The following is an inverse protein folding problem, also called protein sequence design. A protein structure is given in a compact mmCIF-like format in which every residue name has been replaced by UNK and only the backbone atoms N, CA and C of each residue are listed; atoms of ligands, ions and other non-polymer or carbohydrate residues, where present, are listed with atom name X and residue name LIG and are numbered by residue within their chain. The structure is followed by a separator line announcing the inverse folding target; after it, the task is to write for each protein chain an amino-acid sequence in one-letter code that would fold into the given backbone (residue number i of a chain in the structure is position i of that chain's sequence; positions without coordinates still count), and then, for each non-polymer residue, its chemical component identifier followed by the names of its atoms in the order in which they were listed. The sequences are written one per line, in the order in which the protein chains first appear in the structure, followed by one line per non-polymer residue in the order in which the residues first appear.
data_IF_206811255458
#
_entry.id   IF_206811255458
#
_cell.length_a   1.000
_cell.length_b   1.000
_cell.length_c   1.000
_cell.angle_alpha   90.00
_cell.angle_beta   90.00
_cell.angle_gamma   90.00
#
_symmetry.space_group_name_H-M   'P 1'
#
loop_
_entity.id
_entity.type
_entity.pdbx_description
1 polymer ?
#
# COMPACT_ATOMS: atom_id res chain seq x y z
N UNK A 1 -11.00 -15.31 -1.38
CA UNK A 1 -10.85 -13.56 -1.60
C UNK A 1 -11.83 -12.68 -2.03
N UNK A 2 -12.56 -12.13 -1.89
CA UNK A 2 -13.88 -11.23 -2.09
C UNK A 2 -13.42 -9.72 -2.31
N UNK A 3 -13.34 -9.12 -3.69
CA UNK A 3 -13.08 -7.38 -3.79
C UNK A 3 -14.21 -7.25 -4.57
N UNK A 4 -14.39 -6.00 -4.46
CA UNK A 4 -15.51 -5.14 -5.21
C UNK A 4 -14.84 -4.55 -6.22
N UNK A 5 -15.51 -4.76 -7.69
CA UNK A 5 -14.69 -3.53 -8.51
C UNK A 5 -14.39 -2.06 -8.29
N UNK A 6 -13.10 -1.78 -9.06
CA UNK A 6 -12.81 -0.51 -8.83
C UNK A 6 -12.11 -0.34 -9.88
N UNK A 7 -12.92 -0.15 -10.67
CA UNK A 7 -12.88 0.59 -12.42
C UNK A 7 -12.51 1.81 -11.89
N UNK A 8 -11.98 2.74 -12.85
CA UNK A 8 -11.96 4.27 -12.76
C UNK A 8 -10.37 4.49 -11.77
N UNK A 9 -10.69 3.11 -10.31
CA UNK A 9 -9.80 3.88 -9.25
C UNK A 9 -7.93 3.77 -9.80
N UNK A 10 -7.37 4.68 -9.55
CA UNK A 10 -5.55 4.43 -9.90
C UNK A 10 -5.18 4.16 -7.90
N UNK A 11 -4.50 3.26 -7.92
CA UNK A 11 -3.32 2.91 -6.51
C UNK A 11 -2.44 3.04 -6.73
N UNK A 12 -2.00 3.76 -5.76
CA UNK A 12 0.06 3.73 -5.81
C UNK A 12 0.34 2.50 -4.69
N UNK A 13 1.36 1.89 -5.36
CA UNK A 13 1.84 0.93 -4.12
C UNK A 13 3.85 1.59 -4.50
N UNK A 14 3.61 1.86 -2.87
CA UNK A 14 4.95 2.35 -2.99
C UNK A 14 6.07 1.38 -2.28
N UNK A 15 7.09 1.19 -3.04
CA UNK A 15 8.23 0.05 -2.60
C UNK A 15 9.51 0.43 -3.05
N UNK A 16 10.51 0.43 -2.62
CA UNK A 16 12.14 0.43 -1.94
C UNK A 16 12.53 -1.28 -3.07
N UNK A 17 13.71 -0.91 -3.48
CA UNK A 17 14.56 -2.67 -3.30
C UNK A 17 14.41 -3.32 -2.41
N UNK A 18 14.22 -4.33 -2.36
CA UNK A 18 13.73 -5.49 -1.53
C UNK A 18 12.55 -5.88 -0.83
N UNK A 19 11.37 -5.10 -1.70
CA UNK A 19 10.32 -5.97 -0.97
C UNK A 19 10.03 -7.20 -1.61
N UNK A 20 8.88 -7.59 -0.79
CA UNK A 20 8.39 -9.26 -1.04
C UNK A 20 7.80 -9.57 -2.24
N UNK A 21 8.46 -10.35 -3.06
CA UNK A 21 7.73 -10.47 -4.45
C UNK A 21 6.26 -11.32 -4.26
N UNK A 22 6.34 -11.98 -3.53
CA UNK A 22 4.98 -12.65 -3.82
C UNK A 22 3.45 -11.94 -3.30
N UNK A 23 4.15 -11.08 -2.18
CA UNK A 23 2.93 -10.27 -1.70
C UNK A 23 2.53 -9.04 -3.18
N UNK A 24 4.26 -9.06 -3.93
CA UNK A 24 3.42 -7.94 -4.69
C UNK A 24 2.77 -8.24 -6.09
N UNK A 25 3.44 -9.44 -6.51
CA UNK A 25 2.54 -10.14 -7.43
C UNK A 25 1.20 -10.62 -6.75
N UNK A 26 1.06 -10.86 -5.75
CA UNK A 26 -0.26 -10.81 -5.35
C UNK A 26 -1.21 -9.78 -5.30
N UNK A 27 -0.64 -8.49 -4.38
CA UNK A 27 -1.28 -7.35 -5.07
C UNK A 27 -1.62 -6.74 -6.57
N UNK A 28 -0.96 -7.25 -7.34
CA UNK A 28 -0.64 -6.90 -8.81
C UNK A 28 -2.30 -7.95 -9.54
N UNK A 29 -1.75 -8.96 -9.40
CA UNK A 29 -2.70 -9.52 -9.71
C UNK A 29 -4.68 -9.44 -9.22
N UNK A 30 -4.78 -8.95 -7.30
CA UNK A 30 -5.82 -8.41 -7.19
C UNK A 30 -7.17 -7.36 -7.89
N UNK A 31 -5.48 -6.28 -7.92
CA UNK A 31 -5.98 -4.97 -8.72
C UNK A 31 -6.19 -5.21 -9.91
N UNK A 32 -5.82 -5.97 -11.03
CA UNK A 32 -5.95 -6.23 -12.52
C UNK A 32 -7.44 -6.88 -12.08
N UNK A 33 -7.95 -7.95 -11.31
CA UNK A 33 -9.02 -8.40 -11.24
C UNK A 33 -10.37 -7.52 -11.41
N UNK A 34 -9.84 -6.23 -10.24
CA UNK A 34 -10.80 -5.51 -9.75
C UNK A 34 -10.98 -4.69 -10.98
N UNK A 35 -9.96 -4.09 -11.65
CA UNK A 35 -9.86 -3.43 -12.79
C UNK A 35 -9.61 -1.90 -12.23
N UNK A 36 -8.50 -2.06 -11.42
CA UNK A 36 -7.54 -0.97 -10.50
C UNK A 36 -6.73 -0.63 -11.66
N UNK A 37 -6.21 0.36 -11.72
CA UNK A 37 -4.58 0.79 -12.16
C UNK A 37 -3.50 0.70 -11.12
N UNK A 38 -2.66 0.03 -11.18
CA UNK A 38 -1.83 0.17 -9.75
C UNK A 38 -0.63 0.48 -11.06
N UNK A 39 0.05 1.87 -10.21
CA UNK A 39 1.24 2.30 -10.53
C UNK A 39 2.24 2.06 -9.33
N UNK A 40 3.58 1.86 -10.25
CA UNK A 40 4.45 1.64 -8.96
C UNK A 40 5.46 2.85 -8.78
N UNK A 41 5.46 3.13 -7.50
CA UNK A 41 5.89 4.38 -7.41
C UNK A 41 7.18 4.36 -6.38
N UNK A 42 8.57 3.94 -6.93
CA UNK A 42 9.70 4.34 -5.49
C UNK A 42 10.61 5.44 -6.03
N UNK A 43 11.94 5.07 -5.09
CA UNK A 43 13.01 5.74 -4.89
C UNK A 43 13.28 6.61 -6.25
N UNK A 44 13.40 5.70 -7.12
CA UNK A 44 14.32 5.86 -8.19
C UNK A 44 13.95 5.83 -9.28
N UNK A 45 14.07 6.23 -10.79
CA UNK A 45 13.21 5.59 -11.70
C UNK A 45 14.01 5.03 -12.65
N UNK A 46 13.39 3.94 -13.23
CA UNK A 46 13.84 2.82 -13.81
C UNK A 46 13.56 1.80 -13.57
N UNK A 47 13.82 0.60 -12.68
CA UNK A 47 13.56 -0.65 -12.07
C UNK A 47 13.88 -0.37 -10.93
N UNK A 48 13.12 -1.11 -9.80
CA UNK A 48 13.17 -1.61 -8.87
C UNK A 48 13.00 -3.10 -8.55
N UNK A 49 13.75 -3.88 -7.15
CA UNK A 49 14.24 -5.42 -7.04
C UNK A 49 13.50 -5.72 -6.54
N UNK A 50 12.57 -7.11 -6.28
CA UNK A 50 12.11 -7.78 -5.44
C UNK A 50 12.93 -8.75 -4.32
N UNK A 51 12.72 -8.95 -3.62
CA UNK A 51 13.06 -10.16 -2.82
C UNK A 51 12.43 -11.03 -2.97
N UNK A 52 12.67 -12.66 -3.14
CA UNK A 52 12.18 -13.64 -3.45
C UNK A 52 12.25 -14.66 -2.02
N UNK A 53 12.41 -14.04 -0.81
CA UNK A 53 12.82 -14.84 -0.04
C UNK A 53 14.08 -15.58 0.89
N UNK A 54 15.04 -15.27 0.08
CA UNK A 54 16.36 -16.50 -0.68
C UNK A 54 17.24 -14.91 -0.99
N UNK A 55 17.20 -14.47 -1.74
CA UNK A 55 17.92 -13.41 -2.65
C UNK A 55 16.98 -12.60 -2.99
N UNK A 56 17.92 -11.64 -4.04
CA UNK A 56 17.06 -11.07 -4.97
C UNK A 56 16.15 -11.63 -5.98
N UNK A 57 15.24 -11.34 -6.67
CA UNK A 57 14.31 -11.83 -7.64
C UNK A 57 14.08 -11.06 -8.64
N UNK A 58 13.02 -10.68 -9.02
CA UNK A 58 12.65 -9.86 -10.95
C UNK A 58 13.06 -8.64 -10.47
N UNK A 59 13.46 -7.72 -11.32
CA UNK A 59 13.13 -6.39 -11.71
C UNK A 59 11.97 -5.97 -12.39
N UNK A 60 11.22 -4.75 -11.51
CA UNK A 60 9.65 -4.41 -11.92
C UNK A 60 9.78 -2.90 -12.46
N UNK A 61 9.57 -2.55 -13.56
CA UNK A 61 9.59 -0.82 -13.58
C UNK A 61 8.74 -0.15 -12.99
N UNK A 62 9.43 1.14 -12.58
CA UNK A 62 8.81 2.13 -11.89
C UNK A 62 7.95 2.87 -12.38
N UNK A 63 7.04 3.27 -12.37
CA UNK A 63 6.03 4.11 -13.36
C UNK A 63 6.24 5.53 -12.34
N UNK A 64 6.35 5.78 -11.03
CA UNK A 64 7.15 7.40 -11.18
C UNK A 64 7.71 7.31 -10.05
N UNK A 65 8.73 8.49 -9.51
CA UNK A 65 9.12 8.48 -8.45
C UNK A 65 8.94 8.85 -7.60
N UNK A 66 9.08 9.15 -5.85
CA UNK A 66 8.28 9.69 -5.20
C UNK A 66 8.59 10.95 -4.45
N UNK A 67 10.02 11.42 -5.42
CA UNK A 67 9.97 12.80 -5.34
C UNK A 67 8.78 13.75 -6.27
N UNK A 68 8.51 13.12 -7.30
CA UNK A 68 7.59 13.58 -8.36
C UNK A 68 6.25 13.12 -7.66
N UNK A 69 5.40 12.30 -7.42
CA UNK A 69 4.33 11.39 -7.08
C UNK A 69 3.54 12.91 -5.93
N UNK A 70 2.54 12.66 -6.32
CA UNK A 70 1.56 13.42 -5.65
C UNK A 70 0.38 12.71 -5.02
N UNK A 71 -0.16 12.72 -3.97
CA UNK A 71 -1.06 12.08 -3.22
C UNK A 71 -2.28 12.51 -4.18
N UNK A 72 -2.69 13.55 -4.12
CA UNK A 72 -4.23 13.76 -5.04
C UNK A 72 -4.19 12.83 -6.73
N UNK A 73 -3.39 12.31 -7.21
CA UNK A 73 -3.09 11.84 -8.47
C UNK A 73 -3.56 10.50 -7.99
N UNK A 74 -3.99 9.60 -6.96
CA UNK A 74 -4.31 8.57 -6.53
C UNK A 74 -5.40 8.32 -5.68
N UNK A 75 -6.08 7.22 -5.73
CA UNK A 75 -7.37 6.84 -4.95
C UNK A 75 -6.89 6.08 -3.83
N UNK A 76 -5.77 5.56 -3.59
CA UNK A 76 -5.38 5.15 -2.39
C UNK A 76 -3.95 4.72 -2.29
N UNK A 77 -3.33 4.12 -1.13
CA UNK A 77 -1.85 3.81 -1.56
C UNK A 77 -1.86 2.14 -0.65
N UNK A 78 -0.74 1.74 -1.13
CA UNK A 78 -0.52 0.29 -0.62
C UNK A 78 0.60 0.35 -0.39
N UNK A 79 1.62 -0.43 0.73
CA UNK A 79 2.82 -0.41 1.06
C UNK A 79 2.89 -1.85 1.49
N UNK A 80 3.88 -2.59 0.39
CA UNK A 80 3.96 -3.81 0.77
C UNK A 80 4.95 -4.31 1.76
N UNK A 81 4.65 -5.68 2.29
CA UNK A 81 6.36 -5.99 3.50
C UNK A 81 7.45 -6.04 2.50
N UNK A 82 8.44 -6.46 3.45
CA UNK A 82 10.15 -6.56 3.23
C UNK A 82 11.01 -5.42 4.03
N UNK A 83 11.61 -6.27 4.72
CA UNK A 83 12.44 -5.82 5.59
C UNK A 83 13.51 -5.02 5.08
N UNK A 84 14.23 -5.07 3.92
CA UNK A 84 14.96 -4.01 2.93
C UNK A 84 14.42 -3.04 2.37
N UNK A 85 13.07 -3.16 1.95
CA UNK A 85 12.17 -2.04 1.35
C UNK A 85 12.01 -0.50 2.26
N UNK A 86 11.43 -1.27 3.52
CA UNK A 86 10.98 -0.81 4.76
C UNK A 86 11.85 0.11 5.26
N UNK A 87 13.36 -0.58 5.79
CA UNK A 87 14.18 0.43 5.84
C UNK A 87 14.70 1.35 5.28
N UNK A 88 14.67 1.07 4.06
CA UNK A 88 14.93 2.15 2.94
C UNK A 88 13.91 3.14 2.75
N UNK A 89 12.69 3.22 2.86
CA UNK A 89 11.60 3.82 3.03
C UNK A 89 11.14 4.86 4.28
N UNK A 90 12.28 4.27 5.20
CA UNK A 90 12.03 4.92 6.36
C UNK A 90 13.00 6.15 6.64
N UNK A 91 13.73 5.67 6.09
CA UNK A 91 15.31 6.78 5.74
C UNK A 91 14.96 7.93 4.74
N UNK A 92 13.77 7.92 3.89
CA UNK A 92 13.75 8.30 3.18
C UNK A 92 12.22 9.61 2.55
N UNK A 93 12.91 10.85 2.60
CA UNK A 93 12.23 12.37 3.17
C UNK A 93 10.56 12.16 2.53
N UNK A 94 11.31 11.40 1.11
CA UNK A 94 9.81 11.65 -0.11
C UNK A 94 8.54 10.80 0.59
N UNK A 95 9.23 9.71 1.09
CA UNK A 95 8.52 8.66 1.71
C UNK A 95 7.52 8.82 2.78
N UNK A 96 8.56 9.89 3.57
CA UNK A 96 7.58 10.30 4.75
C UNK A 96 6.86 11.54 4.77
N UNK A 97 6.67 12.36 3.18
CA UNK A 97 6.18 13.31 3.04
C UNK A 97 4.68 12.69 2.56
N UNK A 98 4.85 11.58 1.95
CA UNK A 98 4.02 11.04 0.93
C UNK A 98 2.76 10.14 1.93
N UNK A 99 3.74 9.76 3.01
CA UNK A 99 2.58 9.03 3.99
C UNK A 99 1.94 9.96 5.51
N UNK A 100 2.53 11.43 4.61
CA UNK A 100 1.92 12.55 5.22
C UNK A 100 0.63 12.65 4.55
N UNK A 101 0.79 12.65 3.27
CA UNK A 101 -0.28 13.54 2.14
C UNK A 101 -0.99 12.75 2.39
N UNK A 102 -0.98 11.32 2.35
CA UNK A 102 -2.36 9.74 2.50
C UNK A 102 -2.92 10.49 3.29
N UNK A 103 -2.44 10.35 4.48
CA UNK A 103 -2.73 10.42 5.54
C UNK A 103 -3.94 11.43 6.37
N UNK A 104 -3.28 12.82 5.76
CA UNK A 104 -3.64 13.62 5.85
C UNK A 104 -4.85 14.56 5.10
N UNK A 105 -4.96 13.79 3.99
CA UNK A 105 -6.18 13.63 2.90
C UNK A 105 -7.43 12.54 2.97
N UNK A 106 -6.85 11.99 4.13
CA UNK A 106 -7.82 10.93 4.73
C UNK A 106 -8.19 9.47 3.54
N UNK A 107 -6.95 9.63 2.63
CA UNK A 107 -7.26 8.53 1.71
C UNK A 107 -6.91 7.84 2.11
N UNK A 108 -7.73 6.11 1.32
CA UNK A 108 -7.52 4.70 2.01
C UNK A 108 -5.93 4.20 1.94
N UNK A 109 -5.84 3.80 3.05
CA UNK A 109 -3.83 3.42 2.75
C UNK A 109 -4.07 2.05 3.38
N UNK A 110 -3.09 1.14 2.78
CA UNK A 110 -3.12 -0.35 3.27
C UNK A 110 -1.47 -0.54 3.50
N UNK A 111 -1.40 -0.64 4.68
CA UNK A 111 -0.02 -1.23 5.51
C UNK A 111 0.45 -2.59 5.65
N UNK A 112 1.22 -2.99 5.32
CA UNK A 112 1.60 -4.35 4.98
C UNK A 112 2.77 -4.91 6.52
N UNK A 113 2.34 -5.90 7.44
CA UNK A 113 2.99 -6.10 8.58
C UNK A 113 4.14 -5.23 8.76
N UNK A 114 5.67 -5.62 8.23
CA UNK A 114 6.44 -4.50 8.74
C UNK A 114 6.45 -3.38 8.13
N UNK A 115 5.88 -2.80 6.82
CA UNK A 115 5.42 -1.32 6.63
C UNK A 115 4.42 -0.79 7.59
N UNK A 116 3.76 -1.07 8.68
CA UNK A 116 3.08 -0.69 9.52
C UNK A 116 4.15 0.33 10.54
N UNK A 117 5.43 -0.13 9.98
CA UNK A 117 6.37 1.09 10.97
C UNK A 117 6.25 2.20 10.58
N UNK A 118 6.12 2.57 9.59
CA UNK A 118 6.04 3.79 8.83
C UNK A 118 5.36 4.82 9.37
N UNK A 119 4.33 4.41 10.02
CA UNK A 119 3.37 5.53 10.59
C UNK A 119 3.95 6.00 12.03
N UNK A 120 5.66 5.20 12.20
CA UNK A 120 6.29 5.74 12.96
C UNK A 120 6.60 7.51 12.59
N UNK A 121 7.04 7.37 11.13
CA UNK A 121 7.80 8.93 10.56
C UNK A 121 6.75 9.73 10.62
N UNK A 122 5.27 9.73 10.93
CA UNK A 122 4.57 10.47 11.18
C UNK A 122 3.60 10.98 12.39
N UNK A 123 4.49 10.28 13.07
CA UNK A 123 3.89 10.55 14.87
C UNK A 123 2.52 9.63 14.98
N UNK A 124 2.04 8.48 14.29
CA UNK A 124 0.91 8.56 13.79
C UNK A 124 1.08 6.69 14.59
N UNK A 125 -0.10 6.47 15.47
CA UNK A 125 -0.56 4.99 15.86
C UNK A 125 -1.30 4.23 15.51
N UNK A 126 -0.47 2.69 15.32
CA UNK A 126 -1.13 1.38 14.24
C UNK A 126 -2.67 1.08 15.01
N UNK A 127 -3.83 0.80 14.36
CA UNK A 127 -4.73 0.66 14.80
C UNK A 127 -4.38 -0.85 15.46
N UNK A 128 -5.43 -0.75 16.72
CA UNK A 128 -5.19 -2.07 17.05
C UNK A 128 -5.56 -3.66 16.78
N UNK A 129 -4.74 -4.67 16.42
CA UNK A 129 -5.13 -5.97 15.74
C UNK A 129 -5.42 -6.30 17.06
N UNK A 130 -7.01 -6.95 16.70
CA UNK A 130 -7.32 -8.06 17.87
C UNK A 130 -6.69 -9.13 18.34
N UNK A 131 -6.41 -9.82 19.46
CA UNK A 131 -5.30 -10.90 19.36
C UNK A 131 -5.72 -12.13 18.76
N UNK A 132 -6.68 -12.45 18.20
CA UNK A 132 -7.23 -13.42 16.89
C UNK A 132 -7.06 -12.56 15.72
N UNK A 133 -6.94 -11.97 15.34
CA UNK A 133 -7.25 -11.21 14.45
C UNK A 133 -5.59 -10.91 13.46
N UNK A 134 -5.50 -11.10 12.26
CA UNK A 134 -4.72 -9.98 11.43
C UNK A 134 -4.95 -9.13 11.02
N UNK A 135 -5.97 -8.55 11.22
CA UNK A 135 -6.28 -7.10 10.04
C UNK A 135 -6.91 -5.98 10.85
N UNK A 136 -6.55 -5.21 10.80
CA UNK A 136 -7.63 -3.71 11.81
C UNK A 136 -7.02 -2.46 10.86
N UNK A 137 -8.31 -2.03 10.68
CA UNK A 137 -8.94 -0.62 9.92
C UNK A 137 -9.72 0.31 11.21
N UNK A 138 -9.00 1.26 11.24
CA UNK A 138 -9.29 2.49 11.79
C UNK A 138 -9.39 3.89 10.78
N UNK A 139 -10.46 4.37 10.94
CA UNK A 139 -10.57 5.25 9.76
C UNK A 139 -10.76 5.16 8.57
N UNK A 140 -9.45 5.20 7.28
CA UNK A 140 -9.06 4.92 5.72
C UNK A 140 -8.11 4.27 6.38
N UNK A 141 -7.33 4.35 7.35
CA UNK A 141 -6.34 3.38 7.71
C UNK A 141 -6.22 1.55 7.24
N UNK A 142 -5.76 0.59 6.97
CA UNK A 142 -6.15 -0.61 6.92
C UNK A 142 -4.83 -1.20 7.39
N UNK A 143 -4.38 -2.01 8.25
CA UNK A 143 -3.35 -2.93 8.24
C UNK A 143 -3.40 -4.32 8.76
N UNK A 144 -2.64 -4.98 7.55
CA UNK A 144 -2.53 -6.56 8.02
C UNK A 144 -0.98 -7.30 8.53
N UNK A 145 -1.43 -7.83 9.12
CA UNK A 145 0.10 -8.77 9.45
C UNK A 145 -0.20 -10.16 7.97
N UNK A 146 1.38 -10.10 7.77
CA UNK A 146 1.97 -10.59 6.57
C UNK A 146 1.04 -12.06 5.88
N UNK A 147 0.27 -12.89 6.83
CA UNK A 147 0.20 -14.20 6.53
C UNK A 147 -1.33 -13.65 6.03
N UNK A 148 -1.50 -12.72 6.54
CA UNK A 148 -3.24 -11.94 6.47
C UNK A 148 -3.05 -10.92 4.59
N UNK A 149 -2.71 -11.07 4.12
CA UNK A 149 -2.61 -10.14 2.37
C UNK A 149 -4.16 -9.91 2.37
N UNK A 150 -5.03 -11.08 1.75
CA UNK A 150 -6.19 -11.39 1.20
C UNK A 150 -6.98 -10.24 1.94
N UNK A 151 -7.07 -10.60 3.50
CA UNK A 151 -7.87 -9.70 4.50
C UNK A 151 -7.49 -8.81 4.72
N UNK A 152 -6.11 -8.17 4.17
CA UNK A 152 -5.87 -6.51 4.13
C UNK A 152 -6.30 -6.11 2.77
N UNK A 153 -6.31 -6.81 1.66
CA UNK A 153 -7.03 -6.05 1.09
C UNK A 153 -8.26 -5.89 0.64
N UNK A 154 -9.23 -6.97 0.71
CA UNK A 154 -10.46 -7.01 1.21
C UNK A 154 -10.55 -5.86 2.56
N UNK A 155 -10.11 -5.30 3.04
CA UNK A 155 -10.37 -4.21 4.33
C UNK A 155 -10.33 -2.84 3.60
N UNK A 156 -9.01 -2.81 2.77
CA UNK A 156 -8.62 -1.63 1.77
C UNK A 156 -10.18 -1.37 1.08
N UNK A 157 -10.58 -2.43 0.00
CA UNK A 157 -11.14 -2.25 -0.84
C UNK A 157 -12.58 -1.98 0.17
N UNK A 158 -13.10 -2.38 1.13
CA UNK A 158 -13.85 -1.50 1.56
C UNK A 158 -14.14 -0.28 2.25
N UNK A 159 -13.18 0.30 2.76
CA UNK A 159 -12.92 1.43 2.78
C UNK A 159 -13.31 2.05 1.59
N UNK A 160 -12.70 1.88 0.32
CA UNK A 160 -12.56 2.53 -0.88
C UNK A 160 -14.52 2.52 -1.70
N UNK A 161 -15.05 1.34 -1.59
CA UNK A 161 -16.38 1.25 -1.47
C UNK A 161 -16.99 2.35 -0.40
N UNK A 162 -17.16 2.17 0.47
CA UNK A 162 -18.03 2.91 1.38
C UNK A 162 -17.54 4.26 1.25
N UNK A 163 -16.77 5.00 0.63
CA UNK A 163 -16.41 6.17 0.24
C UNK A 163 -17.33 6.51 -0.67
N UNK A 164 -17.36 5.50 -1.90
CA UNK A 164 -18.14 5.53 -3.25
C UNK A 164 -19.41 5.74 -2.73
N UNK A 165 -19.91 4.60 -1.78
CA UNK A 165 -21.39 4.89 -1.29
C UNK A 165 -21.77 5.61 -0.75
N UNK A 166 -20.58 6.78 0.02
CA UNK A 166 -21.32 7.55 0.64
C UNK A 166 -21.81 8.68 -0.27
N UNK A 167 -21.06 9.16 -1.13
CA UNK A 167 -21.19 9.75 -2.49
C UNK A 167 -22.07 9.53 -2.92
N UNK A 168 -22.32 8.45 -3.33
CA UNK A 168 -23.95 8.42 -3.83
C UNK A 168 -24.55 8.61 -3.60
N UNK A 169 -24.84 8.11 -1.95
CA UNK A 169 -26.00 8.73 -1.41
C UNK A 169 -26.41 10.07 -1.07
N UNK A 170 -25.28 11.00 -1.10
CA UNK A 170 -24.81 12.37 -1.15
C UNK A 170 -25.90 12.86 -2.00
#
# INVERSE_FOLDING_TARGET
MQLSNLTGKTLAIMVASGFDEDTFIAIQRAMMSVNAKLRVISRDAGLTNAWNGSGWGMSYPVDGTLATTLAVDYDALIVPTGERHVATLSSEAHAKRLMRAFTREEMPVLLLDDAVSLLELIDMAAPAIAEDGDVAAEGRLAIGRGAALNAGLEALNQVMIVEDGESVAA
#
